data_IF_526710448580
#
_entry.id   IF_526710448580
#
_cell.length_a   1.000
_cell.length_b   1.000
_cell.length_c   1.000
_cell.angle_alpha   90.00
_cell.angle_beta   90.00
_cell.angle_gamma   90.00
#
_symmetry.space_group_name_H-M   'P 1'
#
loop_
_entity.id
_entity.type
_entity.pdbx_description
1 polymer ?
#
# COMPACT_ATOMS: atom_id res chain seq x y z
N UNK A 1 10.62 -14.57 22.62
CA UNK A 1 10.94 -14.29 21.06
C UNK A 1 10.16 -15.68 19.80
N UNK A 2 9.22 -15.25 19.94
CA UNK A 2 8.07 -16.34 19.54
C UNK A 2 6.75 -15.05 18.88
N UNK A 3 7.28 -13.89 19.34
CA UNK A 3 5.93 -13.10 19.31
C UNK A 3 6.17 -11.85 18.12
N UNK A 4 7.47 -11.78 17.31
CA UNK A 4 7.50 -10.58 16.26
C UNK A 4 7.37 -11.13 15.04
N UNK A 5 7.64 -12.32 14.59
CA UNK A 5 7.58 -12.69 13.73
C UNK A 5 6.28 -12.73 12.98
N UNK A 6 5.12 -12.80 14.03
CA UNK A 6 3.55 -13.06 13.29
C UNK A 6 3.14 -11.16 13.29
N UNK A 7 3.60 -10.60 13.79
CA UNK A 7 3.46 -9.09 13.53
C UNK A 7 3.64 -8.60 12.52
N UNK A 8 4.73 -8.59 11.80
CA UNK A 8 5.09 -8.10 10.69
C UNK A 8 4.04 -8.52 9.04
N UNK A 9 3.97 -10.24 9.42
CA UNK A 9 3.47 -10.36 8.33
C UNK A 9 1.69 -10.31 8.29
N UNK A 10 1.10 -10.06 9.64
CA UNK A 10 -0.19 -9.55 9.38
C UNK A 10 -0.48 -8.60 9.08
N UNK A 11 0.42 -7.15 9.15
CA UNK A 11 1.04 -6.14 8.78
C UNK A 11 0.63 -5.63 7.42
N UNK A 12 1.57 -6.46 6.92
CA UNK A 12 2.27 -7.07 5.02
C UNK A 12 0.82 -7.84 4.52
N UNK A 13 0.14 -8.53 5.28
CA UNK A 13 -1.48 -9.08 4.52
C UNK A 13 -2.02 -7.77 4.72
N UNK A 14 -2.52 -7.12 5.52
CA UNK A 14 -3.19 -6.11 6.18
C UNK A 14 -2.93 -4.93 4.43
N UNK A 15 -1.86 -4.44 4.51
CA UNK A 15 -1.59 -3.57 3.61
C UNK A 15 -1.74 -4.34 2.03
N UNK A 16 -1.63 -5.71 1.42
CA UNK A 16 -2.29 -6.24 0.61
C UNK A 16 -3.30 -6.10 0.24
N UNK A 17 -4.19 -6.23 1.38
CA UNK A 17 -5.85 -6.27 1.24
C UNK A 17 -6.48 -4.89 1.24
N UNK A 18 -5.64 -3.65 2.18
CA UNK A 18 -6.05 -2.54 1.52
C UNK A 18 -5.58 -2.24 0.45
N UNK A 19 -4.78 -2.88 -0.45
CA UNK A 19 -4.40 -2.57 -1.71
C UNK A 19 -5.40 -3.12 -3.00
N UNK A 20 -5.70 -4.17 -2.26
CA UNK A 20 -6.98 -4.90 -3.23
C UNK A 20 -8.03 -4.13 -3.20
N UNK A 21 -8.61 -3.73 -2.24
CA UNK A 21 -9.81 -2.75 -1.87
C UNK A 21 -9.65 -1.34 -2.97
N UNK A 22 -8.32 -1.29 -3.03
CA UNK A 22 -8.22 0.15 -4.24
C UNK A 22 -8.57 -0.26 -5.15
N UNK A 23 -7.94 -1.85 -5.38
CA UNK A 23 -7.82 -2.04 -6.71
C UNK A 23 -9.78 -2.26 -7.28
N UNK A 24 -10.05 -2.48 -6.86
CA UNK A 24 -11.92 -3.03 -6.60
C UNK A 24 -12.40 -1.67 -6.65
N UNK A 25 -12.31 -0.69 -5.58
CA UNK A 25 -12.51 0.63 -5.84
C UNK A 25 -12.69 1.28 -7.35
N UNK A 26 -11.49 1.56 -8.11
CA UNK A 26 -11.04 1.73 -9.06
C UNK A 26 -10.21 2.71 -8.38
N UNK A 27 -9.51 2.96 -7.25
CA UNK A 27 -8.85 3.95 -6.67
C UNK A 27 -7.41 3.67 -6.60
N UNK A 28 -6.88 2.43 -7.34
CA UNK A 28 -6.09 1.99 -7.28
C UNK A 28 -4.72 3.32 -8.16
N UNK A 29 -3.38 3.64 -7.34
CA UNK A 29 -2.47 4.35 -8.06
C UNK A 29 -2.74 5.97 -7.74
N UNK A 30 -3.60 6.22 -6.89
CA UNK A 30 -4.17 7.59 -6.45
C UNK A 30 -3.24 7.06 -4.83
N UNK A 31 -2.41 8.48 -4.29
CA UNK A 31 -2.29 8.73 -2.52
C UNK A 31 -3.45 8.74 -1.67
N UNK A 32 -3.84 7.73 -0.86
CA UNK A 32 -5.07 7.53 0.13
C UNK A 32 -5.09 9.34 1.15
N UNK A 33 -4.02 9.81 1.04
CA UNK A 33 -3.82 10.92 1.89
C UNK A 33 -4.01 12.46 0.92
N UNK A 34 -3.30 12.34 -0.45
CA UNK A 34 -3.76 13.48 -1.02
C UNK A 34 -4.35 13.27 -2.19
N UNK A 35 -4.76 12.56 -2.92
CA UNK A 35 -5.54 12.11 -4.11
C UNK A 35 -4.82 11.77 -5.23
N UNK A 36 -3.04 12.41 -4.91
CA UNK A 36 -2.83 12.40 -6.08
C UNK A 36 -1.95 11.36 -7.04
N UNK A 37 -2.35 11.01 -8.17
CA UNK A 37 -1.41 10.05 -8.53
C UNK A 37 0.01 9.73 -8.34
N UNK A 38 -0.09 8.46 -7.57
CA UNK A 38 0.94 7.45 -7.12
C UNK A 38 1.82 7.09 -8.33
N UNK A 39 3.42 7.76 -8.61
CA UNK A 39 4.56 7.44 -9.99
C UNK A 39 4.26 5.90 -9.65
N UNK A 40 4.36 5.38 -11.53
CA UNK A 40 4.55 4.14 -11.62
C UNK A 40 6.10 3.51 -11.12
N UNK A 41 7.04 4.06 -11.23
CA UNK A 41 7.90 3.49 -10.59
C UNK A 41 8.08 3.44 -8.87
N UNK A 42 7.05 3.77 -8.17
CA UNK A 42 6.74 3.31 -6.71
C UNK A 42 5.92 2.10 -6.82
N UNK A 43 5.00 2.00 -7.67
CA UNK A 43 4.30 1.19 -7.66
C UNK A 43 5.15 -0.28 -8.47
N UNK A 44 5.59 -0.60 -9.32
CA UNK A 44 6.44 -1.00 -9.63
C UNK A 44 7.33 -1.96 -7.98
N UNK A 45 7.95 -0.74 -7.77
CA UNK A 45 8.93 -2.13 -6.38
C UNK A 45 7.98 -2.26 -5.46
N UNK A 46 6.89 -1.29 -5.00
CA UNK A 46 5.43 -1.62 -3.68
C UNK A 46 4.34 -1.22 -4.68
N UNK A 47 3.96 -2.40 -4.84
CA UNK A 47 2.58 -2.25 -5.91
C UNK A 47 1.02 -1.73 -4.76
N UNK A 48 1.62 -2.69 -3.35
CA UNK A 48 0.73 -1.75 -2.09
C UNK A 48 0.95 -0.41 -1.80
N UNK A 49 1.87 -0.20 -2.21
CA UNK A 49 1.57 1.63 -1.85
C UNK A 49 0.57 2.24 -1.52
N UNK A 50 0.08 2.79 -0.10
CA UNK A 50 -0.61 3.49 0.26
C UNK A 50 -0.50 5.20 -0.22
N UNK A 51 0.69 5.70 -0.59
CA UNK A 51 0.81 6.74 -0.58
C UNK A 51 1.94 7.31 -1.74
N UNK A 52 1.43 8.55 -2.20
CA UNK A 52 2.65 8.83 -3.03
C UNK A 52 3.87 9.21 -2.43
N UNK A 53 4.94 9.42 -3.38
CA UNK A 53 6.41 10.05 -2.39
C UNK A 53 6.76 11.23 -2.10
N UNK A 54 5.81 11.85 -2.17
CA UNK A 54 5.32 13.39 -1.22
C UNK A 54 4.67 13.09 0.34
N UNK A 55 3.98 12.18 0.39
CA UNK A 55 3.16 12.09 1.57
C UNK A 55 3.24 10.63 2.33
N UNK A 56 4.55 9.63 1.75
CA UNK A 56 5.33 8.72 2.50
C UNK A 56 6.11 8.92 3.93
#
# INVERSE_FOLDING_TARGET
>A
VRETLGQSGLEEIRMIEAALARIDAGEFGYCVNCGAPIGKARLDIVPHAPRCVKCA
#
